data_IF_974859076256
#
_entry.id   IF_974859076256
#
_cell.length_a   1.000
_cell.length_b   1.000
_cell.length_c   1.000
_cell.angle_alpha   90.00
_cell.angle_beta   90.00
_cell.angle_gamma   90.00
#
_symmetry.space_group_name_H-M   'P 1'
#
loop_
_entity.id
_entity.type
_entity.pdbx_description
1 polymer ?
#
# COMPACT_ATOMS: atom_id res chain seq x y z
N UNK A 1 5.45 20.35 -0.56
CA UNK A 1 5.59 19.26 -1.42
C UNK A 1 4.69 18.21 -0.92
N UNK A 2 3.45 18.58 -0.39
CA UNK A 2 2.21 18.33 0.15
C UNK A 2 1.27 16.95 -0.56
N UNK A 3 1.44 15.92 -0.81
CA UNK A 3 0.95 14.80 -1.48
C UNK A 3 -0.08 13.85 -0.17
N UNK A 4 -0.66 14.47 0.55
CA UNK A 4 -1.30 13.90 2.13
C UNK A 4 -2.92 14.27 1.77
N UNK A 5 -3.70 14.12 0.67
CA UNK A 5 -4.66 14.23 0.50
C UNK A 5 -5.23 13.42 -0.47
N UNK A 6 -4.96 11.76 -0.06
CA UNK A 6 -5.56 11.13 -1.21
C UNK A 6 -6.09 9.31 -0.10
N UNK A 7 -6.38 9.56 1.22
CA UNK A 7 -7.51 9.12 2.29
C UNK A 7 -6.87 7.24 2.16
N UNK A 8 -5.97 7.07 2.72
CA UNK A 8 -5.67 5.43 2.86
C UNK A 8 -5.85 5.28 3.85
N UNK A 9 -7.02 5.30 4.28
CA UNK A 9 -8.13 4.83 5.43
C UNK A 9 -8.00 3.12 5.37
N UNK A 10 -7.89 2.76 6.82
CA UNK A 10 -7.94 1.64 7.02
C UNK A 10 -9.42 1.14 7.82
N UNK A 11 -10.08 -0.02 7.54
CA UNK A 11 -11.01 -0.64 7.76
C UNK A 11 -11.21 -0.24 9.34
N UNK A 12 -10.46 -0.31 10.24
CA UNK A 12 -10.14 0.12 11.59
C UNK A 12 -10.07 1.64 11.58
N UNK A 13 -10.14 2.32 10.76
CA UNK A 13 -10.54 3.76 11.08
C UNK A 13 -9.16 4.55 11.07
N UNK A 14 -8.09 4.18 11.14
CA UNK A 14 -6.96 4.74 10.83
C UNK A 14 -6.05 5.33 9.46
N UNK A 15 -5.75 5.93 9.68
CA UNK A 15 -4.65 6.53 8.16
C UNK A 15 -3.42 5.43 8.09
N UNK A 16 -3.40 5.13 7.25
CA UNK A 16 -2.15 3.78 6.87
C UNK A 16 -1.00 4.62 6.07
N UNK A 17 -0.30 4.33 6.10
CA UNK A 17 1.71 4.39 5.85
C UNK A 17 2.27 3.79 4.72
N UNK A 18 2.86 4.55 4.04
CA UNK A 18 3.35 3.96 2.74
C UNK A 18 4.97 3.80 3.24
N UNK A 19 5.21 2.35 3.25
CA UNK A 19 6.66 1.49 3.30
C UNK A 19 7.41 1.13 2.42
N UNK A 20 8.77 1.57 2.10
CA UNK A 20 9.56 1.06 1.15
C UNK A 20 10.32 -0.27 2.20
N UNK A 21 10.35 -1.44 1.61
CA UNK A 21 10.65 -2.51 2.12
C UNK A 21 11.82 -3.20 0.84
N UNK A 22 12.55 -3.92 1.51
CA UNK A 22 12.85 -5.10 0.78
C UNK A 22 12.44 -6.34 0.70
N UNK A 23 12.08 -7.18 -0.29
CA UNK A 23 11.21 -8.45 -0.28
C UNK A 23 12.45 -9.25 -1.10
N UNK A 24 12.92 -10.11 -1.15
CA UNK A 24 13.47 -11.59 -1.56
C UNK A 24 12.56 -12.02 -2.76
N UNK A 25 13.01 -11.86 -3.68
CA UNK A 25 11.95 -13.24 -4.87
C UNK A 25 12.39 -14.77 -4.64
N UNK A 26 11.16 -15.27 -5.61
CA UNK A 26 11.68 -17.14 -5.53
C UNK A 26 12.85 -17.19 -6.56
N UNK A 27 13.90 -16.29 -6.95
CA UNK A 27 15.12 -16.44 -7.75
C UNK A 27 16.26 -16.41 -6.65
N UNK A 28 15.77 -15.86 -5.43
CA UNK A 28 16.71 -15.41 -4.25
C UNK A 28 17.41 -13.68 -4.64
N UNK A 29 16.82 -12.98 -5.29
CA UNK A 29 17.37 -11.55 -4.94
C UNK A 29 16.25 -10.81 -4.28
N UNK A 30 17.16 -9.82 -4.03
CA UNK A 30 16.08 -8.39 -3.10
C UNK A 30 15.82 -7.66 -4.07
N UNK A 31 14.67 -7.14 -3.97
CA UNK A 31 14.06 -6.27 -4.74
C UNK A 31 13.30 -5.28 -3.99
N UNK A 32 13.49 -3.89 -4.19
CA UNK A 32 12.32 -2.58 -3.29
C UNK A 32 10.98 -3.04 -4.02
N UNK A 33 10.22 -3.30 -3.01
CA UNK A 33 8.86 -2.83 -2.74
C UNK A 33 7.69 -1.59 -1.74
N UNK A 34 7.02 -1.11 -2.18
CA UNK A 34 6.36 -0.16 -1.69
C UNK A 34 5.21 -0.83 -0.95
N UNK A 35 4.85 -0.85 -0.21
CA UNK A 35 3.54 -1.38 0.72
C UNK A 35 2.47 -0.18 1.86
N UNK A 36 1.23 -0.28 1.76
CA UNK A 36 0.87 0.13 2.40
C UNK A 36 0.30 -0.60 3.60
N UNK A 37 0.53 -0.24 5.00
CA UNK A 37 0.50 -0.50 6.38
C UNK A 37 -0.34 -0.14 7.31
N UNK A 38 -1.16 -0.55 7.53
CA UNK A 38 -1.98 0.36 8.79
C UNK A 38 -1.03 0.19 10.22
N UNK A 39 -0.33 1.43 10.58
CA UNK A 39 0.19 1.10 12.11
C UNK A 39 -0.94 0.68 13.26
N UNK A 40 -2.17 0.86 13.27
CA UNK A 40 -2.94 0.74 14.27
C UNK A 40 -3.22 -1.04 14.80
N UNK A 41 -3.74 -1.53 13.41
CA UNK A 41 -3.98 -3.04 13.02
C UNK A 41 -3.28 -3.93 12.34
N UNK A 42 -2.22 -3.27 12.12
CA UNK A 42 -1.11 -4.35 11.36
C UNK A 42 -1.47 -4.70 9.91
N UNK A 43 -2.67 -4.66 9.12
CA UNK A 43 -2.90 -4.71 8.06
C UNK A 43 -1.97 -4.42 7.13
N UNK A 44 -1.26 -5.21 6.32
CA UNK A 44 -0.22 -4.81 5.11
C UNK A 44 -0.78 -5.43 3.81
N UNK A 45 -0.52 -4.76 2.81
CA UNK A 45 -1.04 -5.40 1.08
C UNK A 45 -1.05 -3.81 0.60
N UNK A 46 -1.26 -3.44 -0.55
CA UNK A 46 -0.26 -4.93 -1.30
C UNK A 46 1.19 -4.15 -1.58
N UNK A 47 2.30 -5.68 -1.91
CA UNK A 47 3.20 -5.32 -2.35
C UNK A 47 3.57 -4.76 -3.45
N UNK A 48 4.33 -4.13 -3.65
CA UNK A 48 3.86 -3.09 -5.41
C UNK A 48 5.84 -3.25 -5.37
N UNK A 49 6.64 -4.02 -6.88
CA UNK A 49 7.60 -3.94 -6.97
C UNK A 49 7.90 -2.45 -7.48
N UNK A 50 9.01 -1.81 -6.98
CA UNK A 50 10.30 -0.42 -8.09
C UNK A 50 10.07 -1.35 -9.63
N UNK A 51 11.20 -2.20 -9.26
CA UNK A 51 11.80 -2.88 -10.44
C UNK A 51 12.42 -1.36 -11.35
N UNK A 52 12.09 -1.08 -12.81
CA UNK A 52 12.89 -0.02 -13.24
C UNK A 52 11.35 0.80 -13.57
N UNK A 53 10.85 1.10 -12.56
CA UNK A 53 9.49 1.83 -12.38
C UNK A 53 10.06 3.63 -11.44
N UNK A 54 9.30 4.23 -12.21
CA UNK A 54 9.26 5.12 -10.98
C UNK A 54 8.70 5.14 -9.57
N UNK A 55 9.59 5.87 -8.38
CA UNK A 55 9.21 5.69 -7.23
C UNK A 55 7.46 6.17 -7.40
N UNK A 56 7.18 7.70 -7.48
CA UNK A 56 6.11 8.09 -7.20
C UNK A 56 4.86 7.29 -8.25
N UNK A 57 5.24 6.88 -9.24
CA UNK A 57 4.03 5.67 -9.72
C UNK A 57 3.44 4.75 -8.81
N UNK A 58 4.81 4.18 -8.41
CA UNK A 58 4.39 2.21 -7.34
C UNK A 58 4.10 2.95 -6.00
N UNK A 59 4.08 3.95 -5.60
CA UNK A 59 3.25 4.37 -4.33
C UNK A 59 2.03 4.59 -4.47
N UNK A 60 1.85 5.82 -6.16
CA UNK A 60 0.30 5.95 -6.54
C UNK A 60 -0.29 4.37 -6.69
N UNK A 61 -0.01 3.51 -7.59
CA UNK A 61 -0.36 1.82 -7.51
C UNK A 61 -0.58 1.76 -6.19
N UNK A 62 0.26 1.25 -5.27
CA UNK A 62 0.02 1.12 -4.25
C UNK A 62 -0.86 1.61 -3.07
N UNK A 63 -1.25 2.81 -3.30
CA UNK A 63 -2.34 3.62 -2.70
C UNK A 63 -4.03 3.09 -3.39
N UNK A 64 -3.51 3.10 -4.39
CA UNK A 64 -5.00 3.12 -5.29
C UNK A 64 -5.43 1.72 -5.15
N UNK A 65 -4.05 0.51 -5.16
CA UNK A 65 -4.31 -1.06 -4.40
C UNK A 65 -5.13 -1.13 -3.17
N UNK A 66 -4.60 -0.59 -2.28
CA UNK A 66 -5.18 -0.33 -0.70
C UNK A 66 -7.08 0.01 -0.47
N UNK A 67 -6.75 1.49 -1.89
CA UNK A 67 -8.38 1.65 -1.31
C UNK A 67 -9.27 1.19 -2.21
N UNK A 68 -8.70 0.19 -3.16
CA UNK A 68 -9.77 -1.05 -3.56
C UNK A 68 -9.96 -2.35 -2.65
N UNK A 69 -9.01 -2.43 -2.30
CA UNK A 69 -8.87 -3.68 -1.04
C UNK A 69 -9.74 -2.97 0.18
N UNK A 70 -9.66 -1.79 0.71
CA UNK A 70 -10.41 -1.74 1.60
C UNK A 70 -11.54 -1.31 1.21
N UNK A 71 -12.27 -0.38 -0.20
CA UNK A 71 -13.53 -0.65 -0.46
C UNK A 71 -14.48 -1.91 -1.09
N UNK A 72 -13.50 -2.99 -0.94
CA UNK A 72 -14.04 -4.48 -0.99
C UNK A 72 -14.43 -4.93 0.11
N UNK A 73 -13.96 -4.97 1.34
CA UNK A 73 -13.97 -5.50 2.82
C UNK A 73 -14.81 -4.79 3.04
N UNK A 74 -15.83 -3.41 2.80
CA UNK A 74 -16.62 -2.57 3.32
C UNK A 74 -17.72 -3.09 2.27
N UNK A 75 -17.93 -4.34 2.15
CA UNK A 75 -19.39 -4.63 1.67
C UNK A 75 -20.95 -4.47 2.61
N UNK A 76 -21.18 -2.82 2.21
CA UNK A 76 -22.53 -2.44 2.33
C UNK A 76 -22.73 -2.61 3.97
N UNK A 77 -22.84 -0.50 4.16
CA UNK A 77 -24.07 -0.39 4.51
C UNK A 77 -24.84 -0.19 3.62
N UNK A 78 -26.22 -1.17 4.19
CA UNK A 78 -27.51 -1.44 3.36
C UNK A 78 -28.37 -1.11 4.37
#
# INVERSE_FOLDING_TARGET
MSWLMNMRHCTCGAEADVRRCTRRTADGLDEIVYRVICPVCGQLDPAIPLADRDEATVIEEAIQAWNVMIAQLHPLEA
#
